data_IF_954611219852
#
_entry.id   IF_954611219852
#
_cell.length_a   1.000
_cell.length_b   1.000
_cell.length_c   1.000
_cell.angle_alpha   90.00
_cell.angle_beta   90.00
_cell.angle_gamma   90.00
#
_symmetry.space_group_name_H-M   'P 1'
#
loop_
_entity.id
_entity.type
_entity.pdbx_description
1 polymer ?
#
# COMPACT_ATOMS: atom_id res chain seq x y z
N UNK A 1 -13.44 67.10 -17.46
CA UNK A 1 -14.52 65.78 -18.57
C UNK A 1 -14.15 64.32 -17.19
N UNK A 2 -15.29 64.21 -16.88
CA UNK A 2 -15.29 63.42 -15.13
C UNK A 2 -14.91 61.96 -15.39
N UNK A 3 -14.49 61.75 -14.39
CA UNK A 3 -14.12 60.40 -14.11
C UNK A 3 -15.25 59.29 -14.16
N UNK A 4 -16.35 60.27 -13.92
CA UNK A 4 -17.91 59.23 -13.70
C UNK A 4 -18.32 59.38 -15.40
N UNK A 5 -17.92 59.69 -15.95
CA UNK A 5 -18.21 59.34 -17.67
C UNK A 5 -17.41 58.11 -17.47
N UNK A 6 -15.81 57.94 -17.52
CA UNK A 6 -15.29 56.31 -17.57
C UNK A 6 -16.16 55.20 -17.06
N UNK A 7 -16.23 55.46 -15.59
CA UNK A 7 -17.05 54.89 -14.60
C UNK A 7 -18.29 54.40 -14.94
N UNK A 8 -18.93 55.42 -15.54
CA UNK A 8 -20.74 54.87 -16.03
C UNK A 8 -19.98 53.81 -17.16
N UNK A 9 -19.12 54.55 -18.38
CA UNK A 9 -18.68 53.54 -19.60
C UNK A 9 -18.52 52.04 -19.28
N UNK A 10 -17.54 52.38 -18.15
CA UNK A 10 -17.03 50.61 -17.66
C UNK A 10 -18.55 49.94 -17.14
N UNK A 11 -19.31 50.56 -16.07
CA UNK A 11 -20.42 49.62 -16.00
C UNK A 11 -21.32 49.62 -17.24
N UNK A 12 -21.61 49.80 -17.70
CA UNK A 12 -21.94 49.90 -19.11
C UNK A 12 -21.48 48.53 -19.65
N UNK A 13 -20.11 48.60 -20.19
CA UNK A 13 -19.56 47.34 -20.21
C UNK A 13 -19.42 46.12 -19.81
N UNK A 14 -19.21 46.46 -18.65
CA UNK A 14 -19.72 45.12 -17.54
C UNK A 14 -21.00 44.24 -17.78
N UNK A 15 -21.67 45.19 -17.99
CA UNK A 15 -23.34 44.82 -18.34
C UNK A 15 -23.22 44.24 -19.00
N UNK A 16 -22.96 44.34 -20.38
CA UNK A 16 -22.75 43.76 -21.64
C UNK A 16 -22.46 42.38 -21.87
N UNK A 17 -21.21 42.76 -21.07
CA UNK A 17 -20.36 41.40 -21.24
C UNK A 17 -20.70 40.34 -20.23
N UNK A 18 -21.38 40.57 -19.31
CA UNK A 18 -22.10 39.90 -18.21
C UNK A 18 -23.34 39.02 -19.34
N UNK A 19 -24.41 39.67 -20.19
CA UNK A 19 -25.38 39.29 -20.72
C UNK A 19 -25.15 38.51 -22.21
N UNK A 20 -23.79 38.72 -22.37
CA UNK A 20 -22.90 38.11 -23.87
C UNK A 20 -22.08 36.65 -22.98
N UNK A 21 -21.89 36.63 -21.63
CA UNK A 21 -21.73 35.32 -20.94
C UNK A 21 -22.77 34.42 -20.60
N UNK A 22 -23.94 35.48 -20.36
CA UNK A 22 -24.99 34.73 -20.47
C UNK A 22 -26.10 33.78 -21.57
N UNK A 23 -25.64 34.52 -22.37
CA UNK A 23 -26.01 33.89 -23.72
C UNK A 23 -25.11 32.90 -24.33
N UNK A 24 -23.81 32.42 -23.92
CA UNK A 24 -23.05 32.18 -24.74
C UNK A 24 -22.99 30.99 -23.33
N UNK A 25 -23.34 30.51 -22.15
CA UNK A 25 -23.91 29.41 -21.25
C UNK A 25 -24.81 29.48 -21.89
N UNK A 26 -26.16 29.66 -21.70
CA UNK A 26 -27.30 29.56 -22.57
C UNK A 26 -27.07 28.68 -23.79
N UNK A 27 -26.46 28.94 -24.65
CA UNK A 27 -26.00 28.14 -26.26
C UNK A 27 -24.92 27.18 -26.56
N UNK A 28 -24.19 27.04 -25.04
CA UNK A 28 -23.46 25.77 -24.82
C UNK A 28 -24.50 24.73 -24.18
N UNK A 29 -25.16 25.11 -23.28
CA UNK A 29 -26.27 24.25 -22.29
C UNK A 29 -27.02 23.45 -23.56
N UNK A 30 -27.51 24.55 -24.68
CA UNK A 30 -28.18 24.20 -25.81
C UNK A 30 -27.72 22.99 -26.66
N UNK A 31 -26.36 23.56 -27.05
CA UNK A 31 -25.17 22.48 -27.53
C UNK A 31 -25.07 21.26 -26.87
N UNK A 32 -25.06 21.28 -26.06
CA UNK A 32 -25.12 19.67 -24.98
C UNK A 32 -25.90 19.54 -25.35
N UNK A 33 -27.05 19.39 -24.75
CA UNK A 33 -28.77 19.28 -25.54
C UNK A 33 -28.49 18.16 -26.37
N UNK A 34 -28.38 19.23 -27.83
CA UNK A 34 -28.20 18.97 -29.19
C UNK A 34 -27.34 17.58 -29.15
N UNK A 35 -26.05 17.68 -28.73
CA UNK A 35 -25.25 16.37 -28.82
C UNK A 35 -25.27 14.92 -28.28
N UNK A 36 -26.17 15.41 -27.15
CA UNK A 36 -26.78 14.47 -26.56
C UNK A 36 -27.61 13.57 -27.14
N UNK A 37 -28.80 14.96 -27.75
CA UNK A 37 -29.70 13.94 -28.66
C UNK A 37 -29.11 13.04 -29.90
N UNK A 38 -28.32 14.13 -30.80
CA UNK A 38 -27.36 13.19 -31.51
C UNK A 38 -26.54 11.97 -31.09
N UNK A 39 -26.18 12.01 -30.17
CA UNK A 39 -25.54 10.47 -29.41
C UNK A 39 -26.70 9.51 -28.97
N UNK A 40 -27.77 10.17 -28.68
CA UNK A 40 -29.15 9.06 -28.77
C UNK A 40 -29.40 8.69 -29.99
N UNK A 41 -29.43 9.40 -31.02
CA UNK A 41 -30.36 9.04 -32.14
C UNK A 41 -29.12 7.94 -32.96
N UNK A 42 -27.45 8.00 -32.67
CA UNK A 42 -26.93 7.26 -33.22
C UNK A 42 -26.90 6.21 -32.74
N UNK A 43 -26.77 5.89 -31.09
CA UNK A 43 -27.09 4.64 -30.04
C UNK A 43 -28.48 4.02 -30.75
N UNK A 44 -29.07 4.49 -31.01
CA UNK A 44 -30.48 4.16 -31.28
C UNK A 44 -30.47 3.32 -32.54
N UNK A 45 -29.82 4.09 -33.71
CA UNK A 45 -29.81 3.77 -34.89
C UNK A 45 -28.77 2.18 -34.94
N UNK A 46 -27.78 2.52 -34.37
CA UNK A 46 -26.68 1.69 -34.24
C UNK A 46 -27.25 0.03 -33.63
N UNK A 47 -28.14 0.69 -32.48
CA UNK A 47 -29.26 -0.48 -31.85
C UNK A 47 -30.26 -1.41 -32.63
N UNK A 48 -30.38 -0.39 -34.04
CA UNK A 48 -31.17 -0.90 -34.28
C UNK A 48 -30.91 -2.08 -36.26
N UNK A 49 -29.36 -1.59 -36.37
CA UNK A 49 -28.94 -2.49 -37.14
C UNK A 49 -28.39 -3.64 -36.69
N UNK A 50 -27.89 -3.66 -35.05
CA UNK A 50 -27.63 -4.87 -34.27
C UNK A 50 -28.62 -5.99 -33.60
N UNK A 51 -29.59 -6.32 -34.36
CA UNK A 51 -31.00 -7.03 -33.83
C UNK A 51 -30.14 -8.09 -32.93
N UNK A 52 -28.99 -8.41 -33.40
CA UNK A 52 -28.21 -9.80 -32.71
C UNK A 52 -27.91 -9.88 -31.84
N UNK A 53 -26.81 -9.19 -31.64
CA UNK A 53 -25.77 -9.13 -31.03
C UNK A 53 -25.85 -7.89 -29.75
N UNK A 54 -25.95 -7.91 -28.77
CA UNK A 54 -25.63 -7.39 -27.67
C UNK A 54 -24.48 -7.55 -27.24
N UNK A 55 -23.60 -6.37 -27.52
CA UNK A 55 -22.27 -6.75 -27.04
C UNK A 55 -22.92 -6.41 -25.24
N UNK A 56 -22.48 -6.92 -24.55
CA UNK A 56 -22.85 -7.27 -23.18
C UNK A 56 -22.25 -5.89 -22.57
N UNK A 57 -22.57 -4.31 -22.26
CA UNK A 57 -21.51 -3.43 -21.18
C UNK A 57 -20.50 -3.94 -20.37
N UNK A 58 -19.34 -4.66 -20.80
CA UNK A 58 -18.84 -5.00 -20.12
C UNK A 58 -18.50 -3.95 -18.40
N UNK A 59 -18.96 -3.91 -17.84
CA UNK A 59 -18.81 -2.69 -16.91
C UNK A 59 -17.87 -3.60 -15.55
N UNK A 60 -17.39 -4.56 -15.48
CA UNK A 60 -16.51 -5.33 -14.84
C UNK A 60 -14.67 -3.95 -14.71
N UNK A 61 -14.49 -3.19 -15.69
CA UNK A 61 -13.84 -2.17 -15.53
C UNK A 61 -14.15 -1.11 -14.39
N UNK A 62 -15.44 -0.98 -14.17
CA UNK A 62 -16.03 0.24 -13.34
C UNK A 62 -15.71 -0.39 -11.51
N UNK A 63 -14.71 0.40 -11.33
CA UNK A 63 -14.81 0.27 -9.82
C UNK A 63 -16.24 0.63 -8.71
N UNK A 64 -16.82 -0.85 -8.23
CA UNK A 64 -17.89 -1.14 -8.11
C UNK A 64 -18.24 0.27 -6.50
N UNK A 65 -19.27 0.39 -5.65
CA UNK A 65 -19.02 1.03 -4.21
C UNK A 65 -19.06 -0.62 -3.44
N UNK A 66 -18.56 -1.13 -3.51
CA UNK A 66 -18.66 -2.32 -3.41
C UNK A 66 -17.03 -2.88 -2.80
N UNK A 67 -16.22 -2.26 -4.03
CA UNK A 67 -15.02 -2.74 -4.31
C UNK A 67 -14.43 -1.82 -3.31
N UNK A 68 -15.12 -0.32 -3.12
CA UNK A 68 -14.11 0.90 -2.33
C UNK A 68 -14.46 0.21 -1.04
N UNK A 69 -15.85 -0.17 -0.22
CA UNK A 69 -15.81 -0.86 0.81
C UNK A 69 -14.82 -1.66 1.34
N UNK A 70 -14.95 -2.91 0.47
CA UNK A 70 -13.75 -3.44 0.75
C UNK A 70 -12.04 -2.98 0.77
N UNK A 71 -12.44 -2.22 -0.17
CA UNK A 71 -10.83 -1.64 -0.09
C UNK A 71 -10.40 -0.81 1.13
N UNK A 72 -11.01 0.25 1.58
CA UNK A 72 -11.10 0.76 2.92
C UNK A 72 -11.46 0.03 3.97
N UNK A 73 -12.63 -1.16 3.79
CA UNK A 73 -12.14 -2.49 5.13
C UNK A 73 -10.81 -2.82 5.09
N UNK A 74 -10.29 -3.28 4.38
CA UNK A 74 -8.63 -4.01 4.33
C UNK A 74 -7.73 -3.05 4.51
N UNK A 75 -7.58 -1.37 4.41
CA UNK A 75 -7.25 -0.17 4.68
C UNK A 75 -7.22 -0.33 6.63
N UNK A 76 -8.35 -0.28 6.88
CA UNK A 76 -8.30 -0.79 8.66
C UNK A 76 -8.03 -1.48 8.98
N UNK A 77 -8.18 -2.70 8.63
CA UNK A 77 -7.64 -3.97 9.28
C UNK A 77 -5.68 -3.60 9.18
N UNK A 78 -5.18 -3.23 8.10
CA UNK A 78 -3.67 -2.92 8.08
C UNK A 78 -3.39 -1.43 8.75
N UNK A 79 -4.27 -0.75 9.64
CA UNK A 79 -4.15 0.13 9.84
C UNK A 79 -4.05 -0.81 11.52
N UNK A 80 -4.99 -1.23 12.31
CA UNK A 80 -5.14 -2.21 12.77
C UNK A 80 -3.98 -2.90 13.32
N UNK A 81 -3.54 -3.64 12.29
CA UNK A 81 -2.32 -4.36 12.24
C UNK A 81 -0.81 -3.32 13.09
N UNK A 82 -0.69 -2.07 12.24
CA UNK A 82 0.06 -1.25 12.44
C UNK A 82 0.13 -1.03 13.75
N UNK A 83 -1.31 0.14 13.98
CA UNK A 83 -1.25 0.29 16.10
C UNK A 83 -1.08 -0.96 17.16
N UNK A 84 -1.46 -2.23 16.59
CA UNK A 84 -1.26 -3.39 17.28
C UNK A 84 0.44 -3.45 18.00
N UNK A 85 1.23 -3.80 16.47
CA UNK A 85 2.67 -3.67 16.37
C UNK A 85 3.24 -2.19 16.79
N UNK A 86 2.89 -1.55 17.16
CA UNK A 86 3.36 -0.70 17.45
C UNK A 86 3.08 -0.09 18.75
N UNK A 87 2.25 -0.65 19.26
CA UNK A 87 1.55 -0.48 20.95
C UNK A 87 2.21 -1.81 21.45
N UNK A 88 2.90 -3.10 20.76
CA UNK A 88 3.85 -3.97 21.50
C UNK A 88 5.18 -3.63 20.89
N UNK A 89 5.85 -2.75 19.99
CA UNK A 89 6.87 -1.86 19.88
C UNK A 89 7.21 -1.19 21.13
N UNK A 90 6.31 -0.21 21.62
CA UNK A 90 6.71 0.48 22.48
C UNK A 90 6.87 -0.08 24.03
N UNK A 91 5.79 -1.05 24.29
CA UNK A 91 6.12 -2.15 25.07
C UNK A 91 7.14 -2.66 25.59
N UNK A 92 7.92 -3.27 24.21
CA UNK A 92 8.99 -4.23 24.35
C UNK A 92 10.16 -3.29 24.62
N UNK A 93 10.20 -1.97 23.94
CA UNK A 93 11.34 -0.71 24.41
C UNK A 93 10.88 -0.09 25.81
N UNK A 94 10.00 -0.31 26.84
CA UNK A 94 10.43 -0.34 28.27
C UNK A 94 11.14 -1.51 28.80
N UNK A 95 10.73 -2.61 28.18
CA UNK A 95 11.78 -3.82 28.74
C UNK A 95 13.26 -2.98 29.00
N UNK A 96 13.45 -3.89 30.14
CA UNK A 96 15.45 -3.95 30.93
C UNK A 96 15.46 -5.20 31.74
N UNK A 97 15.09 -5.90 32.33
CA UNK A 97 15.15 -6.99 32.91
C UNK A 97 15.03 -8.73 31.97
N UNK A 98 16.18 -9.35 31.91
CA UNK A 98 16.40 -10.47 31.45
C UNK A 98 15.31 -11.44 31.05
N UNK A 99 14.29 -11.45 32.52
CA UNK A 99 13.44 -12.08 33.04
C UNK A 99 12.28 -11.67 32.21
N UNK A 100 11.99 -10.83 31.99
CA UNK A 100 10.74 -9.73 31.36
C UNK A 100 10.44 -10.13 29.94
N UNK A 101 8.84 -10.52 29.98
CA UNK A 101 8.34 -10.80 28.96
C UNK A 101 8.23 -9.36 27.50
N UNK A 102 8.76 -10.29 26.25
CA UNK A 102 8.28 -9.65 25.16
C UNK A 102 7.03 -9.87 25.05
N UNK A 103 6.39 -8.76 24.29
CA UNK A 103 5.68 -8.99 23.62
C UNK A 103 5.74 -9.01 22.16
N UNK A 104 4.89 -10.29 21.51
CA UNK A 104 5.31 -11.07 19.93
C UNK A 104 4.88 -9.98 19.48
N UNK A 105 5.15 -9.71 18.25
CA UNK A 105 5.28 -8.66 16.56
C UNK A 105 4.66 -9.86 15.68
N UNK A 106 3.95 -9.09 15.05
CA UNK A 106 3.76 -9.86 13.40
C UNK A 106 4.11 -8.96 12.28
N UNK A 107 4.57 -10.24 11.84
CA UNK A 107 5.20 -9.91 10.32
C UNK A 107 4.48 -8.67 9.50
N UNK A 108 5.04 -8.01 8.39
CA UNK A 108 3.90 -7.25 7.83
C UNK A 108 3.05 -7.21 7.40
N UNK A 109 2.31 -8.40 7.06
CA UNK A 109 0.99 -8.79 6.69
C UNK A 109 0.10 -9.24 7.41
N UNK A 110 0.91 -9.18 9.09
CA UNK A 110 -0.19 -9.21 10.24
C UNK A 110 -0.13 -10.46 10.73
N UNK A 111 0.88 -11.68 10.52
CA UNK A 111 0.92 -12.84 10.77
C UNK A 111 1.76 -12.92 11.92
N UNK A 112 1.32 -13.90 12.38
CA UNK A 112 2.51 -14.80 13.68
C UNK A 112 3.15 -15.94 12.54
N UNK A 113 4.93 -16.08 13.48
CA UNK A 113 5.30 -17.36 12.88
C UNK A 113 4.75 -18.38 13.24
N UNK A 114 4.81 -19.48 12.17
CA UNK A 114 4.60 -21.11 12.51
C UNK A 114 5.75 -21.60 13.73
N UNK A 115 6.64 -21.16 14.08
CA UNK A 115 7.82 -21.21 14.94
C UNK A 115 7.83 -20.57 16.34
N UNK A 116 8.56 -21.28 17.23
CA UNK A 116 8.26 -20.81 18.60
C UNK A 116 9.42 -18.95 18.50
N UNK A 117 8.40 -17.99 19.17
CA UNK A 117 9.54 -16.21 19.54
C UNK A 117 9.67 -16.66 20.72
N UNK A 118 10.63 -15.54 20.90
CA UNK A 118 11.64 -15.81 21.99
C UNK A 118 10.31 -14.73 23.26
N UNK A 119 10.09 -15.48 24.24
CA UNK A 119 9.44 -14.71 25.03
C UNK A 119 9.96 -14.03 25.91
N UNK A 120 11.36 -14.12 26.43
CA UNK A 120 11.74 -13.07 27.60
C UNK A 120 12.96 -12.28 26.44
N UNK A 121 13.60 -11.40 27.01
CA UNK A 121 14.64 -10.26 26.81
C UNK A 121 16.02 -10.96 26.86
N UNK A 122 16.03 -12.43 27.68
CA UNK A 122 16.77 -13.61 27.92
C UNK A 122 17.03 -13.98 26.28
N UNK A 123 15.99 -15.20 26.22
CA UNK A 123 15.71 -15.53 25.42
C UNK A 123 16.38 -14.44 23.80
N UNK A 124 15.64 -13.55 23.54
CA UNK A 124 15.92 -13.02 22.48
C UNK A 124 17.78 -12.74 22.26
N UNK A 125 18.25 -12.20 23.85
CA UNK A 125 19.78 -12.30 23.44
C UNK A 125 20.39 -13.35 23.83
N UNK A 126 19.98 -14.37 23.53
CA UNK A 126 20.98 -16.27 23.24
C UNK A 126 20.29 -16.44 22.00
N UNK A 127 19.48 -15.71 21.34
CA UNK A 127 19.47 -16.08 19.62
C UNK A 127 20.38 -16.76 19.46
N UNK A 128 20.22 -18.07 18.64
CA UNK A 128 21.26 -18.63 17.63
C UNK A 128 21.66 -18.12 15.90
N UNK A 129 22.98 -18.03 15.29
CA UNK A 129 22.79 -17.77 13.99
C UNK A 129 21.39 -17.91 12.87
N UNK A 130 21.06 -19.35 13.12
CA UNK A 130 20.43 -19.71 12.74
C UNK A 130 18.61 -19.47 12.83
N UNK A 131 18.42 -19.08 14.31
CA UNK A 131 17.05 -18.29 14.83
C UNK A 131 16.95 -16.93 14.45
N UNK A 132 18.13 -16.19 14.42
CA UNK A 132 18.65 -14.92 13.74
C UNK A 132 18.13 -14.72 12.56
N UNK A 133 18.60 -16.09 11.43
CA UNK A 133 18.19 -16.02 9.98
C UNK A 133 16.97 -16.27 9.98
N UNK A 134 16.21 -17.08 10.66
CA UNK A 134 14.99 -17.28 10.06
C UNK A 134 13.92 -16.59 10.74
N UNK A 135 13.88 -15.35 11.91
CA UNK A 135 13.27 -14.13 11.95
C UNK A 135 13.96 -13.72 11.10
N UNK A 136 14.79 -13.19 10.65
CA UNK A 136 15.32 -12.05 9.48
C UNK A 136 14.43 -12.64 7.92
N UNK A 137 14.28 -13.67 7.74
CA UNK A 137 13.51 -14.40 6.51
C UNK A 137 12.07 -13.68 6.99
N UNK A 138 11.48 -14.26 7.58
CA UNK A 138 9.59 -14.09 8.18
C UNK A 138 9.58 -12.79 8.21
N UNK A 139 10.51 -11.60 9.22
CA UNK A 139 10.04 -10.16 9.28
C UNK A 139 11.00 -9.65 7.93
N UNK A 140 10.91 -10.14 7.09
CA UNK A 140 11.54 -9.38 5.71
C UNK A 140 12.87 -8.69 6.04
N UNK A 141 13.40 -8.56 7.29
CA UNK A 141 14.89 -8.13 7.03
C UNK A 141 16.18 -8.44 6.25
N UNK A 142 15.82 -9.95 5.46
CA UNK A 142 16.60 -10.77 4.66
C UNK A 142 15.92 -10.94 3.42
N UNK A 143 15.81 -9.89 2.41
CA UNK A 143 15.25 -10.14 1.37
C UNK A 143 15.77 -11.35 0.08
N UNK A 144 15.34 -11.70 -0.73
CA UNK A 144 15.25 -12.50 -1.59
C UNK A 144 16.90 -11.84 -2.64
N UNK A 145 17.42 -12.78 -3.53
CA UNK A 145 18.41 -12.02 -3.88
C UNK A 145 17.35 -12.00 -5.46
N UNK A 146 18.21 -11.12 -6.23
CA UNK A 146 17.17 -10.68 -7.97
C UNK A 146 17.47 -12.07 -8.75
N UNK A 147 18.23 -13.03 -8.45
CA UNK A 147 18.09 -13.97 -9.51
C UNK A 147 17.17 -15.31 -8.67
N UNK A 148 16.87 -15.16 -7.59
CA UNK A 148 15.68 -15.78 -6.77
C UNK A 148 14.18 -15.66 -7.21
N UNK A 149 14.42 -13.62 -7.26
CA UNK A 149 12.87 -13.33 -7.67
C UNK A 149 12.52 -14.00 -9.26
N UNK A 150 14.02 -13.79 -9.83
CA UNK A 150 13.65 -13.76 -11.58
C UNK A 150 13.11 -15.07 -11.70
N UNK A 151 13.55 -16.25 -11.19
CA UNK A 151 13.59 -17.58 -11.22
C UNK A 151 12.26 -18.06 -10.98
N UNK A 152 11.38 -16.87 -9.91
CA UNK A 152 10.28 -17.15 -8.98
C UNK A 152 9.18 -16.98 -10.25
N UNK A 153 9.59 -16.03 -10.44
CA UNK A 153 8.86 -14.85 -11.99
C UNK A 153 8.52 -15.94 -12.94
N UNK A 154 9.66 -16.23 -13.12
CA UNK A 154 9.61 -17.22 -14.52
C UNK A 154 8.66 -18.41 -14.23
N UNK A 155 8.41 -18.99 -12.99
CA UNK A 155 7.67 -20.07 -12.69
C UNK A 155 6.51 -20.20 -12.91
N UNK A 156 5.67 -18.77 -12.31
CA UNK A 156 4.64 -18.61 -11.47
C UNK A 156 4.19 -17.26 -12.15
N UNK A 157 4.55 -16.16 -12.60
CA UNK A 157 4.76 -15.00 -13.17
C UNK A 157 3.24 -14.66 -11.91
N UNK A 158 3.27 -14.88 -11.10
CA UNK A 158 2.54 -14.42 -9.87
C UNK A 158 3.33 -13.39 -8.46
N UNK A 159 3.01 -12.59 -8.22
CA UNK A 159 3.10 -11.51 -7.10
C UNK A 159 3.23 -12.63 -6.08
N UNK A 160 2.18 -13.58 -5.82
CA UNK A 160 2.59 -14.77 -4.34
C UNK A 160 3.71 -15.67 -4.80
N UNK A 161 4.27 -15.78 -5.82
CA UNK A 161 5.55 -16.88 -5.67
C UNK A 161 6.83 -15.83 -5.33
N UNK A 162 6.90 -14.61 -5.47
CA UNK A 162 7.95 -14.11 -4.58
C UNK A 162 7.83 -14.07 -3.10
N UNK A 163 6.38 -14.30 -2.53
CA UNK A 163 6.18 -14.13 -1.40
C UNK A 163 6.34 -15.96 -1.06
N UNK A 164 6.50 -16.63 -1.69
CA UNK A 164 6.39 -18.15 -1.42
C UNK A 164 8.29 -18.28 -1.12
N UNK A 165 8.70 -17.66 -1.94
CA UNK A 165 10.44 -17.79 -1.85
C UNK A 165 10.99 -17.94 -0.72
N UNK A 166 11.03 -16.91 0.29
CA UNK A 166 10.66 -17.07 1.45
C UNK A 166 10.78 -18.16 2.89
N UNK A 167 8.96 -18.78 2.68
CA UNK A 167 8.63 -19.89 3.07
C UNK A 167 9.31 -20.88 3.00
N UNK A 168 9.92 -21.25 1.90
CA UNK A 168 10.61 -22.22 1.31
C UNK A 168 12.22 -22.37 1.11
N UNK A 169 12.91 -21.44 1.71
CA UNK A 169 14.02 -21.34 1.99
C UNK A 169 14.88 -22.16 2.81
N UNK A 170 15.83 -23.26 2.84
CA UNK A 170 16.46 -24.19 3.55
C UNK A 170 17.34 -22.95 4.75
N UNK A 171 16.86 -22.73 5.31
CA UNK A 171 17.51 -22.18 6.67
C UNK A 171 18.78 -21.86 7.11
N UNK A 172 19.45 -23.58 7.29
CA UNK A 172 20.45 -24.09 7.38
C UNK A 172 21.65 -23.58 6.17
N UNK A 173 20.95 -23.91 5.06
CA UNK A 173 21.86 -23.29 3.82
C UNK A 173 22.43 -22.05 3.70
N UNK A 174 21.40 -21.10 3.89
CA UNK A 174 21.29 -19.85 3.78
C UNK A 174 21.90 -19.23 4.93
N UNK A 175 21.64 -19.60 5.77
CA UNK A 175 22.62 -19.48 7.52
C UNK A 175 24.25 -19.33 7.18
N UNK A 176 24.77 -20.37 6.06
CA UNK A 176 26.50 -20.43 5.55
C UNK A 176 26.67 -19.44 4.97
N UNK A 177 25.44 -18.65 4.47
CA UNK A 177 26.21 -17.89 3.83
C UNK A 177 26.29 -15.96 3.73
N UNK A 178 26.26 -16.06 5.98
CA UNK A 178 26.39 -14.96 6.49
C UNK A 178 27.24 -15.26 7.35
N UNK A 179 28.17 -14.03 7.47
CA UNK A 179 29.25 -14.15 8.12
C UNK A 179 28.95 -14.03 10.06
N UNK A 180 29.66 -14.11 10.80
CA UNK A 180 29.18 -12.97 12.14
C UNK A 180 28.68 -12.01 12.26
N UNK A 181 29.30 -10.79 11.57
CA UNK A 181 29.08 -9.52 11.94
C UNK A 181 28.18 -9.47 11.05
N UNK A 182 27.59 -9.78 9.81
CA UNK A 182 26.38 -9.78 8.89
C UNK A 182 25.07 -10.26 10.05
N UNK A 183 25.13 -11.49 10.99
CA UNK A 183 24.25 -12.62 12.09
C UNK A 183 23.87 -11.10 12.91
N UNK A 184 24.83 -10.22 13.30
CA UNK A 184 25.37 -9.42 14.67
C UNK A 184 24.03 -7.93 13.71
N UNK A 185 24.39 -7.72 12.56
CA UNK A 185 23.45 -6.60 11.98
C UNK A 185 22.24 -6.87 11.95
N UNK A 186 21.57 -8.65 11.35
CA UNK A 186 20.07 -9.28 11.45
C UNK A 186 19.64 -8.92 12.55
N UNK A 187 20.65 -9.57 13.05
CA UNK A 187 20.13 -9.26 15.47
C UNK A 187 20.10 -8.00 15.58
N UNK A 188 20.46 -6.64 15.14
CA UNK A 188 20.47 -5.33 15.79
C UNK A 188 18.80 -4.73 14.77
N UNK A 189 18.62 -4.88 13.25
CA UNK A 189 17.50 -4.63 13.12
C UNK A 189 16.55 -5.59 13.52
N UNK A 190 16.85 -7.06 13.61
CA UNK A 190 15.38 -7.97 14.59
C UNK A 190 15.30 -7.20 15.97
N UNK A 191 16.11 -6.71 16.53
CA UNK A 191 15.96 -5.64 17.79
C UNK A 191 15.42 -4.67 17.67
N UNK A 192 15.50 -3.62 16.58
CA UNK A 192 14.92 -2.51 16.15
C UNK A 192 13.35 -2.88 15.68
N UNK A 193 13.22 -3.61 14.97
CA UNK A 193 12.11 -4.35 14.44
C UNK A 193 10.86 -4.79 15.83
N UNK A 194 11.57 -5.11 16.68
CA UNK A 194 10.57 -5.95 17.86
C UNK A 194 10.52 -4.67 18.96
N UNK A 195 11.20 -3.62 19.02
CA UNK A 195 11.58 -2.12 19.97
C UNK A 195 12.49 -2.41 21.07
N UNK A 196 13.25 -3.68 20.70
CA UNK A 196 14.23 -3.79 21.86
C UNK A 196 15.80 -2.91 21.76
N UNK A 197 15.82 -2.42 23.05
CA UNK A 197 17.43 -1.57 23.22
C UNK A 197 18.27 -1.95 22.99
N UNK A 198 18.60 -3.40 23.09
CA UNK A 198 19.71 -4.06 23.33
C UNK A 198 20.24 -4.85 21.51
N UNK A 199 21.51 -4.64 21.62
CA UNK A 199 22.36 -4.38 20.65
C UNK A 199 23.66 -5.58 21.02
N UNK A 200 23.82 -5.57 19.59
CA UNK A 200 25.32 -6.46 19.43
C UNK A 200 26.34 -5.31 18.80
N UNK A 201 25.93 -4.73 17.94
CA UNK A 201 26.80 -3.68 17.37
C UNK A 201 26.82 -2.17 17.99
N UNK A 202 28.25 -1.65 18.10
CA UNK A 202 28.12 -0.16 19.20
C UNK A 202 27.95 0.91 18.17
N UNK A 203 27.70 1.15 17.01
CA UNK A 203 27.34 2.30 15.86
C UNK A 203 25.66 2.20 15.88
N UNK A 204 25.38 3.10 16.65
CA UNK A 204 24.29 3.84 16.70
C UNK A 204 23.72 4.18 15.84
N UNK A 205 22.46 3.91 15.30
CA UNK A 205 21.22 4.36 15.74
C UNK A 205 20.17 4.03 16.43
#
# INVERSE_FOLDING_TARGET
MSELSKLNEAKAKVAELEALVKKQASVMVQARQKLVDVELRNKKNQAAQNINQQPALDLTDYVNNDDIVQLVTELQTQLDALEARTMRRTYNATVQGDDEKLAPITNKDGDLPDFALPVTLKEFKSLEKIDLIRLGVFYEIILPDGEEIDHALQQTNSKEAILDINKKKDIIELSKNFDEDQANEIYDELARYFGIKHRRNSDGW
#
